data_IF_997633816264
#
_entry.id   IF_997633816264
#
_cell.length_a   1.000
_cell.length_b   1.000
_cell.length_c   1.000
_cell.angle_alpha   90.00
_cell.angle_beta   90.00
_cell.angle_gamma   90.00
#
_symmetry.space_group_name_H-M   'P 1'
#
loop_
_entity.id
_entity.type
_entity.pdbx_description
1 polymer ?
#
# COMPACT_ATOMS: atom_id res chain seq x y z
N UNK A 1 20.89 -26.43 5.03
CA UNK A 1 20.30 -27.47 5.72
C UNK A 1 19.57 -25.82 7.00
N UNK A 2 19.38 -24.77 6.78
CA UNK A 2 18.56 -24.37 7.96
C UNK A 2 17.18 -24.00 7.18
N UNK A 3 16.76 -24.55 6.01
CA UNK A 3 15.30 -24.13 5.65
C UNK A 3 14.39 -24.95 6.27
N UNK A 4 14.58 -26.06 6.65
CA UNK A 4 13.59 -26.79 7.37
C UNK A 4 13.25 -26.88 9.26
N UNK A 5 14.00 -25.79 9.58
CA UNK A 5 14.11 -25.75 11.01
C UNK A 5 12.75 -25.21 11.92
N UNK A 6 12.00 -24.61 11.18
CA UNK A 6 10.86 -23.85 11.86
C UNK A 6 9.40 -24.11 11.37
N UNK A 7 8.62 -25.17 11.88
CA UNK A 7 7.23 -25.16 11.98
C UNK A 7 6.44 -23.67 11.34
N UNK A 8 5.29 -24.00 10.74
CA UNK A 8 4.40 -22.71 10.04
C UNK A 8 3.61 -21.74 11.36
N UNK A 9 3.98 -22.33 12.29
CA UNK A 9 3.16 -21.60 13.60
C UNK A 9 4.09 -20.77 14.04
N UNK A 10 5.61 -21.00 14.24
CA UNK A 10 6.94 -20.33 14.21
C UNK A 10 7.38 -19.40 13.80
N UNK A 11 6.85 -19.56 12.27
CA UNK A 11 6.69 -18.84 10.96
C UNK A 11 5.78 -17.22 10.96
N UNK A 12 4.50 -17.56 11.50
CA UNK A 12 3.58 -16.85 12.00
C UNK A 12 3.80 -15.70 12.57
N UNK A 13 4.27 -16.38 14.25
CA UNK A 13 4.59 -15.84 15.38
C UNK A 13 5.67 -14.60 15.39
N UNK A 14 6.63 -15.24 14.41
CA UNK A 14 7.94 -14.52 14.41
C UNK A 14 7.63 -12.74 13.24
N UNK A 15 6.19 -13.24 12.29
CA UNK A 15 6.18 -12.26 11.68
C UNK A 15 5.29 -10.98 12.49
N UNK A 16 4.45 -11.72 13.58
CA UNK A 16 3.76 -10.92 14.49
C UNK A 16 4.61 -10.29 15.50
N UNK A 17 6.08 -11.02 15.79
CA UNK A 17 6.97 -10.50 16.69
C UNK A 17 8.06 -9.98 16.30
N UNK A 18 8.06 -9.72 14.75
CA UNK A 18 8.93 -8.65 14.41
C UNK A 18 10.51 -9.12 14.17
N UNK A 19 10.16 -10.28 14.26
CA UNK A 19 11.90 -11.61 14.11
C UNK A 19 12.04 -12.15 12.48
N UNK A 20 11.72 -11.34 11.22
CA UNK A 20 11.49 -11.87 10.29
C UNK A 20 13.19 -12.71 9.91
N UNK A 21 12.72 -13.79 9.40
CA UNK A 21 14.54 -14.64 9.21
C UNK A 21 14.90 -12.97 8.19
N UNK A 22 16.68 -13.82 7.99
CA UNK A 22 17.46 -13.24 7.65
C UNK A 22 17.32 -13.19 5.96
N UNK A 23 17.13 -14.53 4.84
CA UNK A 23 16.61 -14.79 4.12
C UNK A 23 15.18 -13.68 3.13
N UNK A 24 14.54 -13.71 4.08
CA UNK A 24 13.63 -12.67 3.14
C UNK A 24 13.92 -11.49 3.73
N UNK A 25 14.44 -10.69 4.77
CA UNK A 25 15.26 -9.85 4.52
C UNK A 25 16.03 -9.49 3.71
N UNK A 26 17.05 -10.12 3.12
CA UNK A 26 17.75 -10.13 1.93
C UNK A 26 17.64 -9.75 0.50
N UNK A 27 16.02 -8.90 0.51
CA UNK A 27 15.41 -8.40 -0.73
C UNK A 27 15.67 -7.17 -1.00
N UNK A 28 16.53 -6.21 -1.33
CA UNK A 28 16.08 -4.86 -1.27
C UNK A 28 15.22 -4.36 -1.03
N UNK A 29 14.10 -3.59 -0.03
CA UNK A 29 13.48 -3.29 -0.50
C UNK A 29 13.18 -2.22 -1.33
N UNK A 30 11.68 -2.45 -2.58
CA UNK A 30 11.81 -1.40 -3.48
C UNK A 30 11.63 0.22 -3.26
N UNK A 31 10.59 0.44 -2.81
CA UNK A 31 10.34 2.07 -2.05
C UNK A 31 11.61 2.46 -1.14
N UNK A 32 12.70 1.71 -0.28
CA UNK A 32 13.57 1.66 0.53
C UNK A 32 15.14 1.63 -0.69
N UNK A 33 14.90 1.16 -1.89
CA UNK A 33 15.79 1.70 -2.86
C UNK A 33 15.84 2.67 -3.74
N UNK A 34 14.67 3.39 -3.73
CA UNK A 34 14.46 4.21 -4.15
C UNK A 34 14.36 5.91 -3.22
N UNK A 35 14.16 5.63 -2.30
CA UNK A 35 14.69 6.93 -1.01
C UNK A 35 15.03 6.12 -0.15
N UNK A 36 15.83 6.52 0.59
CA UNK A 36 16.67 6.25 2.20
C UNK A 36 15.32 6.84 3.19
N UNK A 37 15.23 6.29 4.32
CA UNK A 37 14.53 7.30 4.85
C UNK A 37 13.13 7.54 4.74
N UNK A 38 12.28 6.67 4.17
CA UNK A 38 11.12 6.80 4.49
C UNK A 38 9.75 6.25 5.59
N UNK A 39 9.15 7.48 6.03
CA UNK A 39 8.39 7.11 7.06
C UNK A 39 7.21 6.57 6.79
N UNK A 40 6.54 7.08 5.62
CA UNK A 40 4.95 5.90 5.07
C UNK A 40 5.04 6.53 3.60
N UNK A 41 4.38 5.57 3.04
CA UNK A 41 3.68 5.97 1.86
C UNK A 41 2.43 6.64 1.51
N UNK A 42 2.40 7.31 1.44
CA UNK A 42 0.44 8.31 0.42
C UNK A 42 0.44 7.67 -0.79
N UNK A 43 -1.00 6.93 -0.24
CA UNK A 43 -1.29 6.19 -1.56
C UNK A 43 -2.86 7.37 -2.26
N UNK A 44 -2.76 7.56 -3.26
CA UNK A 44 -3.13 9.06 -3.53
C UNK A 44 -4.14 8.01 -5.01
N UNK A 45 -5.86 8.18 -4.43
CA UNK A 45 -6.77 7.66 -5.33
C UNK A 45 -7.59 8.62 -5.67
N UNK A 46 -8.27 8.89 -6.76
CA UNK A 46 -9.61 9.25 -7.04
C UNK A 46 -10.80 8.65 -7.32
N UNK A 47 -12.16 9.31 -7.02
CA UNK A 47 -13.08 8.54 -6.86
C UNK A 47 -13.80 8.46 -8.60
N UNK A 48 -13.50 9.39 -9.07
CA UNK A 48 -13.44 9.40 -10.61
C UNK A 48 -12.20 10.66 -10.98
N UNK A 49 -12.48 10.05 -12.54
CA UNK A 49 -11.44 11.06 -13.67
C UNK A 49 -9.95 11.25 -13.24
N UNK A 50 -9.17 9.69 -13.02
CA UNK A 50 -10.37 8.28 -13.05
C UNK A 50 -10.67 8.14 -12.07
N UNK A 51 -11.72 6.98 -12.72
CA UNK A 51 -11.99 5.92 -11.55
C UNK A 51 -11.12 5.28 -10.52
N UNK A 52 -12.28 4.65 -9.47
CA UNK A 52 -11.18 4.17 -8.20
C UNK A 52 -10.68 2.75 -8.80
N UNK A 53 -9.79 2.45 -8.53
CA UNK A 53 -9.23 0.70 -8.94
C UNK A 53 -8.69 0.81 -7.56
N UNK A 54 -9.36 -0.36 -6.84
CA UNK A 54 -9.18 -0.57 -5.38
C UNK A 54 -7.86 -1.85 -5.84
N UNK A 55 -8.09 -2.07 -6.87
CA UNK A 55 -6.70 -3.40 -6.98
C UNK A 55 -5.52 -2.59 -6.69
N UNK A 56 -5.53 -1.01 -7.33
CA UNK A 56 -4.13 -0.60 -6.58
C UNK A 56 -3.56 -0.29 -5.71
N UNK A 57 -4.74 0.14 -4.64
CA UNK A 57 -4.74 0.72 -3.22
C UNK A 57 -4.29 -0.83 -2.81
N UNK A 58 -4.74 -2.01 -2.88
CA UNK A 58 -4.35 -2.98 -2.05
C UNK A 58 -2.78 -3.48 -2.45
N UNK A 59 -2.54 -3.54 -3.73
CA UNK A 59 -0.91 -3.64 -4.11
C UNK A 59 -0.11 -2.92 -3.85
N UNK A 60 -0.82 -1.57 -3.54
CA UNK A 60 0.37 -0.40 -2.45
C UNK A 60 0.56 -1.01 -1.52
N UNK A 61 -0.73 -1.12 -0.86
CA UNK A 61 -0.93 -1.69 0.66
C UNK A 61 0.25 -2.98 1.04
N UNK A 62 -0.09 -3.65 -0.19
CA UNK A 62 0.86 -5.17 -0.58
C UNK A 62 2.18 -4.57 -0.03
N UNK A 63 2.80 -3.85 -1.15
CA UNK A 63 3.99 -3.58 -1.10
C UNK A 63 4.54 -2.55 0.33
N UNK A 64 3.36 -1.42 1.02
CA UNK A 64 4.20 -1.26 1.86
C UNK A 64 4.56 -1.99 3.19
N UNK A 65 3.11 -3.14 3.31
CA UNK A 65 3.50 -3.83 4.40
C UNK A 65 4.63 -5.30 3.94
N UNK A 66 5.04 -5.23 2.85
CA UNK A 66 6.59 -6.11 2.69
C UNK A 66 7.73 -5.41 2.89
N UNK A 67 7.62 -4.04 3.20
CA UNK A 67 8.56 -2.65 3.41
C UNK A 67 8.77 -2.81 4.95
N UNK A 68 8.09 -3.21 5.36
CA UNK A 68 7.62 -2.53 6.76
C UNK A 68 7.51 -1.06 6.86
N UNK A 69 6.87 0.28 6.09
CA UNK A 69 6.63 0.93 5.96
C UNK A 69 5.07 1.33 6.07
N UNK A 70 4.73 2.74 6.93
CA UNK A 70 3.46 2.96 6.93
C UNK A 70 2.54 4.05 5.94
N UNK A 71 1.34 2.87 5.31
CA UNK A 71 0.57 3.42 4.83
C UNK A 71 -0.71 4.32 4.46
N UNK A 72 -0.73 5.63 4.14
CA UNK A 72 -2.08 6.50 4.78
C UNK A 72 -2.58 6.31 2.65
N UNK A 73 -3.52 6.39 3.29
CA UNK A 73 -4.79 6.51 1.95
C UNK A 73 -5.73 7.82 1.91
N UNK A 74 -5.38 8.44 0.63
CA UNK A 74 -6.19 9.86 0.26
C UNK A 74 -7.30 9.55 -0.98
N UNK A 75 -8.33 9.35 -0.96
CA UNK A 75 -9.51 8.98 -1.67
C UNK A 75 -9.57 10.79 -2.10
N UNK A 76 -9.23 11.19 -3.28
CA UNK A 76 -9.72 12.21 -3.58
C UNK A 76 -10.80 13.01 -4.81
N UNK A 77 -11.02 13.79 -5.02
CA UNK A 77 -12.52 14.17 -6.05
C UNK A 77 -13.90 13.55 -5.56
N UNK A 78 -13.71 13.74 -3.78
CA UNK A 78 -15.06 13.93 -3.65
C UNK A 78 -16.21 14.54 -4.33
N UNK A 79 -15.20 15.64 -4.69
CA UNK A 79 -16.29 16.46 -5.12
C UNK A 79 -17.39 15.79 -6.43
N UNK A 80 -16.63 15.13 -6.43
CA UNK A 80 -17.68 14.15 -8.14
C UNK A 80 -18.50 13.26 -8.00
N UNK A 81 -18.68 12.51 -6.74
CA UNK A 81 -19.42 12.16 -6.33
C UNK A 81 -21.25 12.51 -5.81
N UNK A 82 -22.17 11.90 -6.24
CA UNK A 82 -23.40 12.34 -6.14
C UNK A 82 -24.03 11.92 -5.13
N UNK A 83 -23.53 10.85 -4.41
CA UNK A 83 -23.98 10.90 -2.91
C UNK A 83 -22.32 10.37 -2.22
N UNK A 84 -22.35 11.28 -1.24
CA UNK A 84 -21.28 11.41 -0.43
C UNK A 84 -20.95 10.02 0.40
N UNK A 85 -22.40 9.23 0.63
CA UNK A 85 -22.27 7.65 1.66
C UNK A 85 -21.28 6.85 0.48
N UNK A 86 -20.90 6.96 -0.63
CA UNK A 86 -20.32 6.15 -1.38
C UNK A 86 -18.72 6.76 -0.80
N UNK A 87 -18.41 7.41 -0.65
CA UNK A 87 -16.87 8.00 -0.34
C UNK A 87 -16.71 6.91 0.74
N UNK A 88 -17.81 7.18 1.65
CA UNK A 88 -17.45 6.74 3.48
C UNK A 88 -17.11 5.52 3.21
N UNK A 89 -18.51 5.06 2.21
CA UNK A 89 -18.56 3.25 2.69
C UNK A 89 -17.42 2.46 1.81
N UNK A 90 -16.05 3.17 1.10
CA UNK A 90 -14.90 3.14 0.17
C UNK A 90 -14.09 3.18 1.53
N UNK A 91 -14.28 4.22 1.98
CA UNK A 91 -12.71 4.90 2.91
C UNK A 91 -12.95 3.33 4.17
N UNK A 92 -14.11 2.90 4.71
CA UNK A 92 -14.81 2.20 5.92
C UNK A 92 -14.25 0.89 5.29
N UNK A 93 -14.04 0.45 4.22
CA UNK A 93 -13.37 -1.11 4.50
C UNK A 93 -11.75 -0.77 4.45
N UNK A 94 -11.14 0.58 4.63
CA UNK A 94 -9.92 0.14 4.83
C UNK A 94 -9.51 1.05 6.17
N UNK A 95 -10.41 1.78 6.70
CA UNK A 95 -10.31 2.22 8.03
C UNK A 95 -10.64 0.98 8.84
N UNK A 96 -11.33 0.05 8.43
CA UNK A 96 -11.80 -1.22 9.74
C UNK A 96 -10.77 -2.27 9.68
N UNK A 97 -9.81 -2.56 8.49
CA UNK A 97 -8.88 -3.06 8.61
C UNK A 97 -7.32 -2.19 9.28
N UNK A 98 -7.91 -0.59 9.86
CA UNK A 98 -7.01 -0.32 10.10
C UNK A 98 -5.48 0.44 9.52
N UNK A 99 -6.20 1.13 8.49
CA UNK A 99 -5.32 1.82 7.40
C UNK A 99 -5.94 3.61 7.77
N UNK A 100 -4.42 4.48 8.04
CA UNK A 100 -5.25 5.76 8.21
C UNK A 100 -5.84 5.92 5.99
N UNK A 101 -7.15 6.59 6.14
CA UNK A 101 -7.71 7.06 5.04
C UNK A 101 -8.35 9.10 5.26
N UNK A 102 -8.32 9.57 4.40
CA UNK A 102 -8.32 10.74 4.47
C UNK A 102 -9.21 11.06 2.93
N UNK A 103 -10.84 11.43 2.42
CA UNK A 103 -11.46 11.52 2.26
C UNK A 103 -11.00 13.30 1.70
N UNK A 104 -10.37 13.30 0.28
CA UNK A 104 -10.33 14.95 -0.31
C UNK A 104 -11.45 15.54 -1.11
N UNK A 105 -11.24 16.69 -1.23
CA UNK A 105 -11.53 17.33 -2.58
C UNK A 105 -10.87 18.57 -2.40
N UNK A 106 -10.09 19.29 -4.08
CA UNK A 106 -9.25 20.14 -3.86
C UNK A 106 -10.07 21.36 -3.95
N UNK A 107 -11.33 20.84 -4.85
CA UNK A 107 -12.66 22.01 -5.17
C UNK A 107 -12.96 22.57 -3.91
N UNK A 108 -13.61 21.60 -2.96
CA UNK A 108 -13.93 22.10 -1.72
C UNK A 108 -13.41 22.91 -0.77
N UNK A 109 -12.01 21.84 -0.60
CA UNK A 109 -11.39 22.17 0.36
C UNK A 109 -11.30 21.14 1.20
N UNK A 110 -12.33 20.15 1.53
CA UNK A 110 -12.46 19.43 2.14
C UNK A 110 -11.23 18.48 2.27
N UNK A 111 -10.84 17.85 3.37
CA UNK A 111 -9.70 17.01 3.78
C UNK A 111 -7.87 16.99 3.97
N UNK A 112 -8.31 18.57 3.04
CA UNK A 112 -6.82 18.71 2.88
C UNK A 112 -5.73 19.15 3.73
N UNK A 113 -6.61 20.26 4.52
CA UNK A 113 -6.35 20.28 6.07
C UNK A 113 -5.83 19.10 6.91
N UNK A 114 -6.09 18.13 7.14
CA UNK A 114 -6.45 16.74 7.32
C UNK A 114 -5.56 16.11 6.85
N UNK A 115 -5.02 15.79 5.76
CA UNK A 115 -4.21 15.34 5.02
C UNK A 115 -2.90 15.81 5.41
N UNK A 116 -2.81 17.00 5.67
CA UNK A 116 -1.45 18.11 5.45
C UNK A 116 -0.78 17.20 7.24
N UNK A 117 -2.21 17.57 8.02
CA UNK A 117 -1.31 17.16 9.61
C UNK A 117 -0.74 15.73 9.39
N UNK A 118 -1.16 14.80 8.14
CA UNK A 118 -0.78 13.18 8.72
C UNK A 118 0.64 13.52 8.11
N UNK A 119 0.68 13.96 7.09
CA UNK A 119 2.33 14.76 6.34
C UNK A 119 3.04 15.31 6.88
N UNK A 120 2.85 16.23 8.11
CA UNK A 120 3.47 16.89 8.86
C UNK A 120 4.58 15.73 9.72
N UNK A 121 5.79 16.46 9.37
CA UNK A 121 7.15 16.08 10.01
C UNK A 121 7.59 14.75 9.61
N UNK A 122 7.06 14.51 8.17
CA UNK A 122 7.42 13.18 7.76
C UNK A 122 7.78 13.18 6.32
N UNK A 123 8.86 11.87 6.08
CA UNK A 123 9.12 12.12 4.55
C UNK A 123 8.22 11.09 3.95
N UNK A 124 7.54 10.98 3.23
CA UNK A 124 6.33 10.45 2.81
C UNK A 124 6.68 10.05 1.27
N UNK A 125 6.44 8.89 0.61
CA UNK A 125 6.58 8.15 -1.32
C UNK A 125 4.81 8.46 -1.18
N UNK A 126 4.80 8.80 -2.62
CA UNK A 126 3.91 9.78 -3.21
C UNK A 126 3.32 8.46 -4.21
N UNK A 127 2.58 7.97 -3.66
CA UNK A 127 1.75 7.04 -4.93
C UNK A 127 0.60 6.56 -5.32
N UNK A 128 -0.12 6.36 -6.94
CA UNK A 128 -0.90 6.53 -7.23
C UNK A 128 -1.32 6.88 -8.87
N UNK A 129 -1.65 6.63 -9.71
CA UNK A 129 -1.85 7.16 -11.09
C UNK A 129 -2.08 8.25 -11.45
N UNK A 130 -1.73 8.58 -12.54
CA UNK A 130 -1.59 10.07 -12.87
C UNK A 130 -3.33 10.19 -13.35
N UNK A 131 -3.34 11.65 -13.32
CA UNK A 131 -4.98 12.36 -13.08
C UNK A 131 -5.59 12.10 -11.74
N UNK A 132 -4.94 11.59 -10.98
CA UNK A 132 -5.59 11.15 -9.21
C UNK A 132 -5.53 12.45 -8.43
N UNK A 133 -4.99 13.56 -9.06
CA UNK A 133 -5.02 14.55 -8.29
C UNK A 133 -3.77 15.28 -7.63
N UNK A 134 -2.60 14.38 -7.33
CA UNK A 134 -1.31 14.56 -6.62
C UNK A 134 -0.88 15.67 -6.43
N UNK A 135 -0.60 16.33 -8.02
CA UNK A 135 -0.45 18.10 -7.87
C UNK A 135 -1.07 19.06 -7.84
N UNK A 136 -2.76 18.69 -7.72
CA UNK A 136 -3.32 19.35 -7.19
C UNK A 136 -3.35 19.29 -5.66
N UNK A 137 -3.61 18.46 -5.18
CA UNK A 137 -3.33 18.47 -3.55
C UNK A 137 -2.21 18.94 -3.09
N UNK A 138 -0.65 18.88 -3.69
CA UNK A 138 -0.10 19.61 -3.44
C UNK A 138 0.55 21.16 -3.25
N UNK A 139 0.06 21.87 -4.43
CA UNK A 139 -0.63 23.20 -4.22
C UNK A 139 -1.15 23.60 -3.83
N UNK A 140 -2.41 22.66 -3.54
CA UNK A 140 -3.48 23.22 -2.24
C UNK A 140 -2.95 23.19 -0.79
N UNK A 141 -1.94 22.02 -0.39
CA UNK A 141 -1.65 21.87 0.89
C UNK A 141 -0.76 23.38 0.83
N UNK A 142 0.51 23.41 0.05
CA UNK A 142 1.68 24.49 0.14
C UNK A 142 1.30 25.13 -1.64
N UNK A 143 1.05 26.59 -1.18
CA UNK A 143 1.83 27.43 -2.16
C UNK A 143 2.88 27.18 -3.12
N UNK A 144 3.70 27.74 -2.02
CA UNK A 144 5.40 27.88 -1.90
C UNK A 144 5.95 26.34 -1.53
N UNK A 145 5.78 25.64 -2.67
CA UNK A 145 6.51 24.21 -2.50
C UNK A 145 7.73 24.42 -3.35
N UNK A 146 8.67 24.13 -3.03
CA UNK A 146 9.91 24.07 -3.43
C UNK A 146 10.25 22.41 -4.21
N UNK A 147 10.92 22.79 -5.30
CA UNK A 147 10.97 21.70 -6.24
C UNK A 147 12.49 20.93 -6.35
N UNK A 148 12.56 19.89 -5.75
CA UNK A 148 14.36 19.61 -6.00
C UNK A 148 14.21 18.57 -7.17
N UNK A 149 14.58 17.95 -8.18
CA UNK A 149 14.44 17.10 -9.14
C UNK A 149 15.80 16.65 -9.00
N UNK A 150 15.94 14.76 -8.62
CA UNK A 150 17.07 14.14 -8.49
C UNK A 150 17.07 12.99 -10.02
N UNK A 151 18.30 11.94 -10.14
CA UNK A 151 17.87 11.00 -10.59
C UNK A 151 18.77 10.12 -9.99
N UNK A 152 17.54 8.81 -9.75
CA UNK A 152 18.40 7.58 -9.04
C UNK A 152 18.30 7.05 -10.24
N UNK A 153 19.27 5.93 -10.30
CA UNK A 153 20.12 4.65 -10.78
C UNK A 153 19.66 3.94 -10.15
N UNK A 154 18.95 3.13 -11.02
CA UNK A 154 18.54 1.46 -10.43
C UNK A 154 19.21 0.08 -11.31
N UNK A 155 19.83 -0.89 -10.61
CA UNK A 155 19.68 -1.60 -11.60
C UNK A 155 18.45 -2.87 -11.06
N UNK A 156 17.67 -3.71 -12.55
CA UNK A 156 17.23 -4.77 -12.30
C UNK A 156 17.66 -5.92 -12.47
N UNK A 157 17.54 -6.91 -11.15
CA UNK A 157 18.12 -7.85 -11.38
C UNK A 157 18.09 -8.51 -12.98
N UNK A 158 17.70 -7.98 -13.71
CA UNK A 158 17.54 -8.20 -15.06
C UNK A 158 18.77 -8.10 -15.84
N UNK A 159 19.73 -7.02 -15.44
CA UNK A 159 20.63 -6.58 -16.03
C UNK A 159 20.38 -4.79 -16.69
N UNK A 160 19.71 -4.38 -16.41
CA UNK A 160 19.06 -2.86 -17.08
C UNK A 160 18.97 -2.28 -16.07
N UNK A 161 19.91 -0.94 -16.07
CA UNK A 161 20.34 -0.03 -15.29
C UNK A 161 19.21 0.98 -16.28
N UNK A 162 18.04 1.52 -15.20
CA UNK A 162 16.83 2.15 -15.54
C UNK A 162 16.86 3.38 -14.35
N UNK A 163 17.40 4.54 -15.38
CA UNK A 163 17.77 5.72 -14.46
C UNK A 163 16.01 6.44 -14.34
N UNK A 164 16.07 6.51 -13.20
CA UNK A 164 14.27 7.22 -13.06
C UNK A 164 14.75 8.34 -11.91
N UNK A 165 13.75 9.37 -13.19
CA UNK A 165 14.15 10.98 -12.38
C UNK A 165 12.98 10.82 -10.96
N UNK A 166 13.26 11.32 -10.06
CA UNK A 166 12.49 11.10 -8.57
C UNK A 166 12.38 12.48 -8.42
N UNK A 167 11.53 13.35 -7.64
CA UNK A 167 10.72 14.64 -8.02
C UNK A 167 10.71 14.34 -6.08
N UNK A 168 11.69 15.30 -5.36
CA UNK A 168 11.40 15.60 -4.13
C UNK A 168 10.55 17.09 -4.00
N UNK A 169 9.27 16.74 -3.54
CA UNK A 169 8.31 18.28 -2.76
C UNK A 169 9.01 18.80 -1.12
N UNK A 170 9.54 19.80 -1.39
CA UNK A 170 9.68 20.22 0.43
C UNK A 170 8.19 21.03 0.15
N UNK A 171 7.84 20.81 1.81
CA UNK A 171 6.90 21.14 1.95
C UNK A 171 7.12 22.04 3.34
N UNK A 172 8.01 21.75 4.11
CA UNK A 172 8.90 22.51 5.23
C UNK A 172 9.72 22.12 5.43
N UNK A 173 10.78 22.56 6.63
CA UNK A 173 12.14 21.84 7.27
C UNK A 173 11.60 20.59 7.37
N UNK A 174 10.89 19.69 7.95
CA UNK A 174 10.76 18.91 8.22
C UNK A 174 9.90 17.68 7.33
N UNK A 175 9.29 18.41 6.89
CA UNK A 175 8.04 17.66 5.53
C UNK A 175 8.80 17.29 3.91
N UNK A 176 8.76 16.47 3.65
CA UNK A 176 9.17 16.13 2.55
C UNK A 176 7.72 14.96 1.60
N UNK A 177 7.99 15.33 0.30
CA UNK A 177 6.61 14.14 -0.45
C UNK A 177 7.66 14.28 -1.69
N UNK A 178 8.02 12.37 -1.71
CA UNK A 178 9.00 12.13 -2.92
C UNK A 178 7.89 11.24 -4.06
N UNK A 179 7.75 11.82 -5.18
CA UNK A 179 7.15 11.17 -6.26
C UNK A 179 8.38 10.22 -7.42
N UNK A 180 7.93 9.08 -6.87
CA UNK A 180 8.12 7.78 -7.27
C UNK A 180 8.12 7.51 -8.88
N UNK A 181 8.33 7.65 -9.96
CA UNK A 181 7.69 6.98 -11.43
C UNK A 181 7.30 5.48 -11.14
N UNK A 182 8.62 4.99 -10.27
CA UNK A 182 8.74 3.11 -10.33
C UNK A 182 7.52 2.79 -9.69
N UNK A 183 6.85 3.51 -8.80
CA UNK A 183 5.53 2.73 -8.02
C UNK A 183 4.33 3.08 -8.93
N UNK A 184 4.14 3.44 -10.13
CA UNK A 184 3.11 3.16 -10.60
C UNK A 184 3.40 1.94 -11.64
N UNK A 185 4.04 1.46 -11.58
CA UNK A 185 4.32 -0.22 -12.33
C UNK A 185 5.42 -1.06 -11.32
N UNK A 186 4.61 -1.18 -10.50
CA UNK A 186 5.10 -2.47 -8.97
C UNK A 186 5.30 -3.39 -9.90
N UNK A 187 6.49 -4.27 -10.17
CA UNK A 187 6.42 -5.25 -10.78
C UNK A 187 6.65 -6.05 -9.09
N UNK A 188 5.71 -7.06 -9.06
CA UNK A 188 6.20 -8.36 -7.60
C UNK A 188 6.91 -9.58 -8.23
N UNK A 189 7.44 -9.37 -8.58
CA UNK A 189 8.96 -10.42 -9.20
C UNK A 189 9.05 -10.86 -7.95
N UNK A 190 9.47 -10.12 -6.66
CA UNK A 190 9.93 -10.68 -5.09
C UNK A 190 8.91 -11.03 -4.42
N UNK A 191 7.65 -11.36 -4.40
CA UNK A 191 6.84 -11.77 -3.85
C UNK A 191 6.10 -12.96 -4.32
N UNK A 192 6.55 -14.42 -3.66
CA UNK A 192 6.19 -15.70 -3.77
C UNK A 192 4.47 -15.99 -3.68
N UNK A 193 3.73 -16.88 -4.44
CA UNK A 193 2.55 -16.49 -4.54
C UNK A 193 2.05 -17.30 -2.35
N UNK A 194 3.11 -17.97 -2.07
CA UNK A 194 2.45 -18.38 -0.66
C UNK A 194 2.51 -17.45 0.47
N UNK A 195 3.78 -16.46 -0.02
CA UNK A 195 3.34 -15.24 0.81
C UNK A 195 2.58 -14.30 0.50
N UNK A 196 2.01 -13.92 -0.68
CA UNK A 196 0.67 -13.13 -0.34
C UNK A 196 -0.32 -12.80 0.51
N UNK A 197 -0.66 -14.08 1.68
CA UNK A 197 -1.80 -13.90 2.43
C UNK A 197 -1.16 -13.40 3.60
N UNK A 198 -0.08 -12.58 3.90
CA UNK A 198 1.15 -12.20 4.62
C UNK A 198 0.77 -10.43 4.47
N UNK A 199 0.27 -10.48 3.23
CA UNK A 199 0.65 -8.74 3.19
C UNK A 199 -0.73 -8.46 2.92
N UNK A 200 -2.39 -9.26 3.48
CA UNK A 200 -3.76 -8.75 4.08
C UNK A 200 -3.58 -8.96 5.24
N UNK A 201 -3.38 -7.34 6.16
CA UNK A 201 -3.12 -8.04 7.25
C UNK A 201 -4.58 -8.08 8.02
N UNK A 202 -5.76 -8.11 7.31
CA UNK A 202 -6.89 -8.50 7.99
C UNK A 202 -7.12 -10.13 7.83
N UNK A 203 -6.79 -10.49 7.14
CA UNK A 203 -6.68 -12.51 6.54
C UNK A 203 -5.69 -12.76 7.83
N UNK A 204 -4.40 -12.25 8.81
CA UNK A 204 -3.84 -12.45 10.27
C UNK A 204 -4.52 -12.97 11.03
N UNK A 205 -5.59 -12.29 11.22
CA UNK A 205 -6.80 -12.62 12.46
C UNK A 205 -7.38 -13.28 12.61
N UNK A 206 -7.47 -14.38 11.25
CA UNK A 206 -8.80 -15.30 11.28
C UNK A 206 -7.74 -16.79 10.75
N UNK A 207 -6.42 -16.58 10.21
CA UNK A 207 -5.52 -16.93 9.17
C UNK A 207 -5.83 -18.12 10.10
N UNK A 208 -5.24 -18.04 12.02
CA UNK A 208 -5.59 -19.24 12.93
C UNK A 208 -5.86 -20.35 12.84
N UNK A 209 -7.63 -19.98 12.16
CA UNK A 209 -8.87 -20.09 12.80
C UNK A 209 -9.09 -21.37 11.26
N UNK A 210 -7.47 -21.56 10.33
CA UNK A 210 -7.99 -22.51 9.53
C UNK A 210 -7.21 -23.70 9.37
N UNK A 211 -8.20 -24.59 9.04
CA UNK A 211 -7.77 -26.97 9.47
C UNK A 211 -6.04 -26.47 8.84
N UNK A 212 -5.74 -26.21 8.13
CA UNK A 212 -4.47 -26.03 7.46
C UNK A 212 -3.76 -25.07 7.43
N UNK A 213 -2.36 -25.06 8.00
CA UNK A 213 -1.37 -24.23 8.69
C UNK A 213 -0.73 -23.30 7.42
N UNK A 214 -0.90 -24.23 5.74
CA UNK A 214 -0.58 -23.30 5.07
C UNK A 214 -1.79 -23.20 4.11
N UNK A 215 -3.02 -23.32 4.29
CA UNK A 215 -4.20 -22.78 4.01
C UNK A 215 -3.97 -21.35 3.38
N UNK A 216 -4.12 -21.31 1.78
CA UNK A 216 -4.14 -19.95 0.79
C UNK A 216 -5.22 -19.09 0.70
N UNK A 217 -5.93 -19.87 1.58
CA UNK A 217 -7.14 -19.22 1.16
C UNK A 217 -7.54 -18.90 -0.44
N UNK A 218 -7.76 -20.00 -0.83
CA UNK A 218 -8.43 -19.96 -2.29
C UNK A 218 -9.11 -21.07 -2.51
N UNK A 219 -9.07 -22.55 -2.84
CA UNK A 219 -9.85 -23.88 -3.09
C UNK A 219 -10.01 -24.15 -1.39
N UNK A 220 -9.15 -23.88 -0.18
CA UNK A 220 -9.12 -24.82 0.53
C UNK A 220 -10.80 -24.93 1.44
N UNK A 221 -11.33 -25.80 1.61
CA UNK A 221 -12.79 -25.87 1.86
C UNK A 221 -12.95 -25.76 3.17
N UNK A 222 -12.06 -25.67 4.32
CA UNK A 222 -12.28 -24.82 5.85
C UNK A 222 -11.11 -24.01 6.15
N UNK A 223 -11.59 -22.87 5.51
CA UNK A 223 -10.84 -21.94 5.98
C UNK A 223 -11.51 -20.75 6.12
N UNK A 224 -11.24 -20.32 7.11
CA UNK A 224 -11.63 -19.41 8.68
C UNK A 224 -11.92 -17.57 7.53
N UNK A 225 -10.48 -17.60 6.82
CA UNK A 225 -10.38 -16.32 6.10
C UNK A 225 -12.06 -16.34 5.34
N UNK A 226 -12.23 -17.07 4.63
CA UNK A 226 -13.54 -17.55 3.43
C UNK A 226 -14.65 -17.60 4.52
N UNK A 227 -15.00 -18.12 5.34
CA UNK A 227 -15.90 -17.72 6.45
C UNK A 227 -16.24 -16.53 6.91
N UNK A 228 -14.69 -15.86 7.36
CA UNK A 228 -15.02 -14.82 7.56
C UNK A 228 -14.90 -13.02 6.72
N UNK A 229 -15.17 -13.83 5.15
CA UNK A 229 -15.53 -12.84 4.26
C UNK A 229 -17.18 -13.00 3.79
N UNK A 230 -17.76 -14.45 4.16
CA UNK A 230 -18.95 -15.15 3.95
C UNK A 230 -19.89 -14.26 5.25
N UNK A 231 -19.58 -14.10 6.16
CA UNK A 231 -19.90 -13.68 7.37
C UNK A 231 -20.12 -11.86 7.37
N UNK A 232 -19.14 -11.33 6.38
CA UNK A 232 -19.10 -9.88 5.84
C UNK A 232 -18.24 -9.27 6.75
N UNK A 233 -17.10 -9.97 7.55
CA UNK A 233 -16.36 -9.63 8.83
C UNK A 233 -14.73 -9.08 7.70
N UNK A 234 -14.87 -9.58 6.29
CA UNK A 234 -13.55 -9.11 5.62
C UNK A 234 -14.39 -8.89 4.74
N UNK A 235 -14.21 -7.73 4.38
CA UNK A 235 -14.66 -6.76 2.93
C UNK A 235 -14.16 -7.74 0.91
N UNK A 236 -15.42 -8.58 1.01
CA UNK A 236 -15.62 -9.21 -0.34
C UNK A 236 -14.08 -8.75 -1.57
N UNK A 237 -14.65 -7.34 -1.68
CA UNK A 237 -13.76 -7.04 -2.60
C UNK A 237 -12.46 -7.05 -2.35
N UNK A 238 -12.13 -6.97 -0.89
CA UNK A 238 -10.29 -6.90 -0.15
C UNK A 238 -10.15 -8.37 -0.90
N UNK A 239 -10.91 -8.97 -0.86
CA UNK A 239 -10.59 -11.02 -0.84
C UNK A 239 -10.76 -11.24 -2.22
N UNK A 240 -11.39 -10.75 -3.28
CA UNK A 240 -11.34 -10.92 -4.71
C UNK A 240 -10.16 -10.17 -5.03
N UNK A 241 -9.52 -8.53 -4.82
CA UNK A 241 -8.10 -8.55 -5.06
C UNK A 241 -7.23 -9.41 -4.76
N UNK A 242 -7.09 -9.83 -3.51
CA UNK A 242 -6.49 -11.33 -3.06
C UNK A 242 -6.13 -11.56 -4.30
N UNK A 243 -7.66 -12.74 -4.14
CA UNK A 243 -7.23 -13.57 -5.27
C UNK A 243 -6.43 -13.37 -6.61
N UNK A 244 -7.10 -12.15 -7.40
CA UNK A 244 -6.37 -11.11 -8.15
C UNK A 244 -5.03 -11.41 -8.76
N UNK A 245 -4.39 -10.41 -7.82
CA UNK A 245 -3.02 -10.71 -6.82
C UNK A 245 -2.56 -11.85 -7.06
N UNK A 246 -3.08 -12.84 -6.30
CA UNK A 246 -2.04 -14.19 -6.09
C UNK A 246 -2.10 -14.87 -7.46
N UNK A 247 -3.09 -14.74 -8.42
CA UNK A 247 -3.13 -14.84 -10.20
C UNK A 247 -2.25 -14.25 -10.52
N UNK A 248 -1.45 -13.22 -10.27
CA UNK A 248 -0.50 -12.78 -11.10
C UNK A 248 0.84 -13.02 -10.72
N UNK A 249 1.37 -13.63 -9.25
CA UNK A 249 2.21 -14.33 -9.09
C UNK A 249 2.56 -15.42 -9.63
N UNK A 250 3.74 -15.75 -9.99
CA UNK A 250 4.27 -17.03 -10.13
C UNK A 250 4.28 -18.60 -8.95
#
# INVERSE_FOLDING_TARGET
KLRDKFNRREKADMVHAGDVPKYIRKRVPYIRRLSRNLDQVLIVASFKSPDLKPGLIDRLLVMAELEEVEAVICLNKADLLDNPAEAENIAAIYRNIGYPVVITSVVTGQGVKELQRMLQGKRSALAGHSGVGKSSLLNAMHKDVQVAVGEVSYSNNKGRHTTTQVKTYTLDEETELIDLPGLKHVDFFDIHRDEARFYYREFLDYAEGCKFSNCLHLSEKSCAVKEAVEAGRIARERYRSYEQFVTTLE
#
